data_IF_025508636203
#
_entry.id   IF_025508636203
#
_cell.length_a   1.000
_cell.length_b   1.000
_cell.length_c   1.000
_cell.angle_alpha   90.00
_cell.angle_beta   90.00
_cell.angle_gamma   90.00
#
_symmetry.space_group_name_H-M   'P 1'
#
loop_
_entity.id
_entity.type
_entity.pdbx_description
1 polymer ?
#
# COMPACT_ATOMS: atom_id res chain seq x y z
N UNK A 1 -1.67 -1.91 -3.91
CA UNK A 1 -0.16 -1.81 -3.99
C UNK A 1 0.42 -3.24 -3.50
N UNK A 2 0.88 -3.76 -4.54
CA UNK A 2 2.14 -4.71 -4.11
C UNK A 2 3.25 -4.76 -3.42
N UNK A 3 3.47 -6.41 -2.75
CA UNK A 3 4.49 -6.25 -1.86
C UNK A 3 5.20 -6.94 -1.80
N UNK A 4 6.54 -6.83 -1.81
CA UNK A 4 8.25 -7.71 -2.49
C UNK A 4 8.93 -8.46 -1.62
N UNK A 5 8.79 -9.94 -1.60
CA UNK A 5 10.23 -9.79 -0.44
C UNK A 5 11.37 -10.66 -1.41
N UNK A 6 12.31 -10.92 -0.80
CA UNK A 6 13.58 -11.57 -1.88
C UNK A 6 14.39 -11.95 -0.28
N UNK A 7 15.63 -13.30 -0.83
CA UNK A 7 16.12 -13.74 -0.09
C UNK A 7 17.64 -14.42 0.01
N UNK A 8 18.61 -14.14 -0.26
CA UNK A 8 20.10 -14.95 -0.17
C UNK A 8 20.36 -15.82 1.17
N UNK A 9 20.48 -16.91 1.12
CA UNK A 9 21.02 -17.43 1.99
C UNK A 9 21.96 -18.79 1.88
N UNK A 10 23.29 -18.92 2.87
CA UNK A 10 24.26 -20.06 3.01
C UNK A 10 23.44 -21.14 3.14
N UNK A 11 22.53 -21.47 3.74
CA UNK A 11 21.44 -22.73 4.07
C UNK A 11 20.07 -22.62 3.30
N UNK A 12 19.48 -23.10 3.54
CA UNK A 12 17.66 -23.35 2.96
C UNK A 12 17.16 -22.17 3.41
N UNK A 13 16.74 -21.20 1.98
CA UNK A 13 16.13 -19.61 2.78
C UNK A 13 14.46 -20.10 2.55
N UNK A 14 13.89 -21.23 2.13
CA UNK A 14 12.22 -21.07 1.83
C UNK A 14 11.52 -20.94 2.92
N UNK A 15 11.99 -21.11 4.07
CA UNK A 15 11.30 -20.61 5.29
C UNK A 15 11.38 -19.23 5.56
N UNK A 16 12.12 -18.77 5.35
CA UNK A 16 12.59 -17.03 5.25
C UNK A 16 11.71 -16.46 3.80
N UNK A 17 11.98 -17.03 2.42
CA UNK A 17 11.23 -16.96 1.68
C UNK A 17 9.32 -16.69 1.68
N UNK A 18 9.12 -17.71 2.46
CA UNK A 18 7.88 -17.95 2.45
C UNK A 18 7.21 -17.17 4.06
N UNK A 19 7.73 -16.98 4.88
CA UNK A 19 6.94 -15.90 5.49
C UNK A 19 7.15 -14.80 5.29
N UNK A 20 8.28 -14.67 4.98
CA UNK A 20 8.52 -12.83 4.43
C UNK A 20 8.14 -12.37 3.40
N UNK A 21 7.66 -13.38 2.82
CA UNK A 21 6.31 -12.92 1.11
C UNK A 21 5.02 -12.98 1.91
N UNK A 22 4.09 -14.24 2.91
CA UNK A 22 3.28 -13.80 3.79
C UNK A 22 3.07 -12.76 4.36
N UNK A 23 4.03 -11.87 5.17
CA UNK A 23 3.95 -10.66 6.04
C UNK A 23 3.53 -9.94 5.12
N UNK A 24 3.57 -9.64 3.76
CA UNK A 24 3.00 -8.89 2.53
C UNK A 24 1.68 -8.84 2.30
N UNK A 25 0.75 -9.73 3.20
CA UNK A 25 -0.89 -10.10 2.72
C UNK A 25 -1.26 -9.07 3.12
N UNK A 26 -1.19 -7.80 3.71
CA UNK A 26 -2.27 -6.80 3.82
C UNK A 26 -1.98 -5.95 2.86
N UNK A 27 -0.97 -5.86 1.94
CA UNK A 27 -0.51 -5.10 0.62
C UNK A 27 -1.58 -5.57 -0.47
N UNK A 28 -1.53 -6.64 -0.84
CA UNK A 28 -2.53 -7.09 -2.36
C UNK A 28 -3.49 -8.41 -1.75
N UNK A 29 -3.93 -8.90 -2.58
CA UNK A 29 -5.04 -9.46 -2.28
C UNK A 29 -5.94 -10.31 -3.62
N UNK A 30 -4.98 -10.60 -4.76
CA UNK A 30 -5.73 -11.37 -5.77
C UNK A 30 -4.31 -11.93 -5.93
N UNK A 31 -3.32 -12.41 -6.22
CA UNK A 31 -2.36 -13.00 -6.72
C UNK A 31 -1.26 -13.20 -5.75
N UNK A 32 -0.40 -14.12 -5.21
CA UNK A 32 0.47 -14.58 -4.17
C UNK A 32 1.54 -15.62 -4.95
N UNK A 33 2.72 -15.03 -5.37
CA UNK A 33 3.99 -16.03 -6.13
C UNK A 33 5.52 -15.84 -5.72
N UNK A 34 5.50 -17.06 -6.02
CA UNK A 34 7.19 -17.02 -5.33
C UNK A 34 8.19 -17.92 -6.73
N UNK A 35 9.46 -17.31 -6.94
CA UNK A 35 10.54 -18.32 -7.67
C UNK A 35 11.43 -18.20 -6.80
N UNK A 36 12.02 -19.09 -6.45
CA UNK A 36 13.45 -19.56 -6.38
C UNK A 36 14.51 -20.93 -7.31
N UNK A 37 15.45 -20.80 -6.97
CA UNK A 37 16.68 -21.63 -7.88
C UNK A 37 16.73 -23.20 -6.91
N UNK A 38 16.05 -24.05 -7.31
CA UNK A 38 15.80 -25.35 -7.23
C UNK A 38 17.67 -26.10 -6.47
N UNK A 39 18.04 -26.43 -5.83
CA UNK A 39 19.25 -26.82 -5.70
C UNK A 39 19.29 -28.34 -6.42
N UNK A 40 18.45 -29.19 -6.35
CA UNK A 40 18.77 -30.59 -6.45
C UNK A 40 18.19 -30.51 -8.15
N UNK A 41 17.60 -29.78 -8.29
CA UNK A 41 17.19 -30.12 -10.23
C UNK A 41 17.98 -28.48 -10.70
N UNK A 42 18.65 -28.12 -10.04
CA UNK A 42 19.40 -26.27 -10.78
C UNK A 42 19.09 -26.00 -11.32
N UNK A 43 17.39 -25.51 -11.92
CA UNK A 43 16.34 -24.50 -11.98
C UNK A 43 15.64 -23.83 -11.57
N UNK A 44 15.56 -22.54 -12.17
CA UNK A 44 14.48 -21.45 -11.66
C UNK A 44 13.03 -22.82 -11.81
N UNK A 45 12.26 -22.40 -10.25
CA UNK A 45 10.71 -22.87 -10.25
C UNK A 45 9.86 -21.55 -10.02
N UNK A 46 8.88 -21.62 -10.26
CA UNK A 46 8.01 -20.07 -10.13
C UNK A 46 6.45 -21.25 -9.00
N UNK A 47 6.33 -20.52 -8.57
CA UNK A 47 4.48 -20.82 -8.45
C UNK A 47 3.89 -19.99 -8.35
N UNK A 48 2.69 -19.43 -8.64
CA UNK A 48 1.62 -18.49 -8.73
C UNK A 48 0.38 -19.09 -8.20
N UNK A 49 -0.36 -18.23 -7.54
CA UNK A 49 -1.68 -18.92 -6.92
C UNK A 49 -2.50 -16.90 -7.02
N UNK A 50 -3.80 -17.68 -7.03
CA UNK A 50 -5.29 -16.88 -6.72
C UNK A 50 -5.24 -16.89 -5.29
N UNK A 51 -4.95 -15.61 -4.62
CA UNK A 51 -5.28 -16.08 -3.46
C UNK A 51 -6.72 -14.57 -2.89
N UNK A 52 -7.75 -14.69 -3.54
CA UNK A 52 -8.91 -14.28 -3.89
C UNK A 52 -9.84 -14.23 -2.50
N UNK A 53 -9.83 -15.60 -2.66
CA UNK A 53 -10.92 -16.32 -1.65
C UNK A 53 -9.73 -17.24 -0.36
N UNK A 54 -8.44 -17.20 -0.28
CA UNK A 54 -7.47 -18.04 0.35
C UNK A 54 -6.68 -16.98 0.90
N UNK A 55 -6.02 -17.69 1.73
CA UNK A 55 -5.00 -17.07 2.84
C UNK A 55 -3.07 -17.33 1.60
N UNK A 56 -2.31 -16.68 1.49
CA UNK A 56 -1.39 -17.06 1.24
C UNK A 56 -0.55 -18.54 1.46
N UNK A 57 -0.30 -18.32 2.65
CA UNK A 57 -0.21 -19.25 3.24
C UNK A 57 -1.04 -21.05 3.01
N UNK A 58 -2.19 -21.12 2.75
CA UNK A 58 -3.01 -22.28 2.35
C UNK A 58 -2.85 -22.53 1.29
N UNK A 59 -2.08 -21.93 0.35
CA UNK A 59 -1.91 -22.28 -1.06
C UNK A 59 -0.28 -22.50 -1.17
N UNK A 60 0.75 -22.46 -0.45
CA UNK A 60 1.93 -22.48 -0.21
C UNK A 60 2.70 -23.48 0.36
N UNK A 61 2.04 -23.22 1.44
CA UNK A 61 2.73 -24.66 2.74
C UNK A 61 2.92 -25.76 2.34
N UNK A 62 1.71 -26.15 1.47
CA UNK A 62 2.06 -28.05 1.12
C UNK A 62 2.95 -28.04 0.25
N UNK A 63 3.72 -29.16 0.83
CA UNK A 63 5.42 -29.26 0.16
C UNK A 63 6.29 -28.37 0.43
N UNK A 64 6.12 -26.93 1.13
CA UNK A 64 7.08 -26.16 1.10
C UNK A 64 8.69 -26.98 1.99
N UNK A 65 8.68 -27.60 2.94
CA UNK A 65 9.46 -28.71 3.65
C UNK A 65 10.14 -29.47 2.47
N UNK A 66 9.82 -29.89 1.33
CA UNK A 66 10.55 -30.57 0.09
C UNK A 66 11.39 -29.87 -0.51
N UNK A 67 10.92 -28.34 -0.46
CA UNK A 67 11.98 -27.44 -1.49
C UNK A 67 13.30 -27.12 -0.60
N UNK A 68 14.50 -26.75 -1.45
CA UNK A 68 15.40 -26.82 -0.95
C UNK A 68 16.12 -26.07 -1.92
N UNK A 69 16.38 -24.55 -1.24
CA UNK A 69 16.85 -23.44 -2.21
C UNK A 69 17.58 -22.76 -0.91
N UNK A 70 18.51 -21.98 -1.60
CA UNK A 70 19.96 -20.61 -1.12
C UNK A 70 19.15 -19.22 -1.29
N UNK A 71 18.50 -19.01 -2.70
CA UNK A 71 18.12 -18.03 -2.91
C UNK A 71 16.26 -17.97 -3.65
N UNK A 72 15.65 -17.28 -3.21
CA UNK A 72 14.57 -16.74 -4.13
C UNK A 72 13.68 -15.00 -3.73
N UNK A 73 12.72 -15.05 -4.49
CA UNK A 73 11.95 -13.64 -4.80
C UNK A 73 10.56 -14.20 -4.52
N UNK A 74 9.22 -13.63 -3.91
CA UNK A 74 8.13 -13.65 -3.16
C UNK A 74 7.44 -12.48 -3.93
N UNK A 75 5.99 -12.58 -3.93
CA UNK A 75 5.49 -11.21 -3.98
C UNK A 75 3.70 -11.48 -3.20
N UNK A 76 3.38 -10.38 -3.16
CA UNK A 76 1.76 -9.94 -2.80
C UNK A 76 1.32 -9.25 -4.26
N UNK A 77 0.69 -9.56 -4.79
CA UNK A 77 0.51 -8.47 -5.90
C UNK A 77 -1.34 -8.51 -5.65
N UNK A 78 -1.76 -6.94 -6.27
CA UNK A 78 -2.82 -6.41 -6.31
C UNK A 78 -3.68 -6.39 -7.20
N UNK A 79 -3.03 -6.49 -8.54
CA UNK A 79 -3.30 -6.78 -9.97
C UNK A 79 -3.05 -8.27 -10.45
N UNK A 80 -1.86 -8.36 -10.98
CA UNK A 80 -0.81 -9.13 -11.89
C UNK A 80 -0.57 -10.15 -11.21
N UNK A 81 -0.67 -11.38 -11.97
CA UNK A 81 -0.12 -12.71 -11.73
C UNK A 81 1.36 -12.42 -11.66
N UNK A 82 2.26 -12.79 -10.81
CA UNK A 82 3.52 -13.16 -10.73
C UNK A 82 4.21 -13.26 -9.66
N UNK A 83 5.42 -13.69 -9.68
CA UNK A 83 6.77 -13.51 -10.06
C UNK A 83 6.54 -14.29 -11.56
N UNK A 84 7.25 -13.37 -13.09
CA UNK A 84 7.09 -14.26 -13.92
C UNK A 84 8.35 -14.55 -14.26
N UNK A 85 8.72 -15.89 -15.04
CA UNK A 85 10.02 -16.03 -15.71
C UNK A 85 9.99 -15.62 -16.72
N UNK A 86 11.59 -15.75 -17.22
CA UNK A 86 12.11 -15.55 -18.61
C UNK A 86 13.24 -16.06 -19.16
N UNK A 87 13.33 -16.76 -20.48
CA UNK A 87 14.45 -17.18 -20.89
C UNK A 87 14.84 -16.03 -21.90
N UNK A 88 16.42 -15.67 -21.70
CA UNK A 88 16.60 -13.96 -22.14
C UNK A 88 18.15 -14.10 -22.81
N UNK A 89 18.86 -13.52 -23.29
CA UNK A 89 20.38 -12.90 -23.29
C UNK A 89 21.05 -13.03 -22.08
N UNK A 90 20.26 -12.78 -21.03
CA UNK A 90 21.03 -12.96 -19.62
C UNK A 90 21.00 -14.23 -18.91
N UNK A 91 20.54 -15.18 -19.53
CA UNK A 91 19.81 -16.39 -18.95
C UNK A 91 18.96 -16.35 -18.77
N UNK A 92 18.19 -17.54 -17.85
CA UNK A 92 16.72 -17.66 -17.10
C UNK A 92 17.11 -16.78 -15.71
N UNK A 93 16.16 -15.64 -15.78
CA UNK A 93 15.44 -15.06 -14.63
C UNK A 93 14.26 -15.12 -14.32
N UNK A 94 13.75 -15.18 -12.85
CA UNK A 94 12.36 -14.36 -12.69
C UNK A 94 12.64 -12.65 -11.84
N UNK A 95 10.91 -12.27 -12.39
CA UNK A 95 10.84 -10.64 -12.16
C UNK A 95 9.74 -10.79 -11.01
N UNK A 96 9.79 -10.08 -10.37
CA UNK A 96 8.20 -9.23 -9.62
C UNK A 96 8.62 -7.80 -9.32
N UNK A 97 7.28 -7.07 -9.75
CA UNK A 97 7.42 -5.68 -9.49
C UNK A 97 6.09 -5.16 -8.61
N UNK A 98 6.63 -4.06 -7.62
CA UNK A 98 5.31 -3.00 -7.16
C UNK A 98 5.53 -1.72 -7.77
N UNK A 99 4.21 -1.55 -7.85
CA UNK A 99 3.99 -0.12 -8.58
C UNK A 99 3.15 0.26 -9.26
N UNK A 100 3.06 1.56 -10.04
CA UNK A 100 1.95 1.75 -11.15
C UNK A 100 2.73 2.38 -12.26
N UNK A 101 2.04 1.91 -13.91
CA UNK A 101 3.04 2.52 -14.98
C UNK A 101 2.02 2.70 -15.58
N UNK A 102 1.00 4.30 -15.69
CA UNK A 102 0.19 5.19 -16.63
C UNK A 102 0.07 5.24 -17.28
N UNK A 103 1.75 4.94 -18.30
CA UNK A 103 1.54 4.56 -19.84
C UNK A 103 2.09 3.62 -20.15
N UNK A 104 1.33 2.69 -19.74
CA UNK A 104 1.80 1.29 -19.87
C UNK A 104 1.26 0.96 -21.18
N UNK A 105 0.25 1.45 -21.80
CA UNK A 105 -0.14 0.72 -22.74
C UNK A 105 0.23 1.74 -24.44
N UNK A 106 0.93 2.72 -24.04
CA UNK A 106 1.80 3.34 -24.95
C UNK A 106 2.85 2.94 -25.19
N UNK A 107 3.44 2.50 -23.82
CA UNK A 107 4.79 1.62 -24.23
C UNK A 107 4.77 0.12 -24.48
N UNK A 108 3.54 -0.49 -24.21
CA UNK A 108 3.08 -1.92 -24.84
C UNK A 108 3.31 -1.59 -26.46
N UNK A 109 2.34 -1.03 -27.37
CA UNK A 109 2.05 -0.51 -28.37
C UNK A 109 3.18 -0.21 -28.98
N UNK A 110 4.17 0.34 -28.36
CA UNK A 110 5.86 0.62 -28.76
C UNK A 110 6.60 -0.83 -28.95
N UNK A 111 6.09 -1.69 -28.22
CA UNK A 111 7.37 -3.07 -27.99
C UNK A 111 6.19 -3.41 -29.32
N UNK A 112 5.29 -3.55 -29.07
CA UNK A 112 4.52 -4.44 -30.61
C UNK A 112 4.91 -4.22 -31.63
N UNK A 113 4.91 -2.92 -32.01
CA UNK A 113 5.27 -2.32 -33.54
C UNK A 113 6.75 -2.71 -33.59
N UNK A 114 8.00 -3.63 -32.65
CA UNK A 114 9.13 -3.36 -32.63
C UNK A 114 8.90 -5.44 -33.28
N UNK A 115 7.95 -5.94 -32.96
CA UNK A 115 7.48 -7.32 -33.49
C UNK A 115 7.68 -8.19 -32.41
N UNK A 116 7.26 -7.24 -30.81
CA UNK A 116 7.73 -8.49 -29.45
C UNK A 116 6.35 -8.43 -28.96
N UNK A 117 6.07 -9.69 -28.86
CA UNK A 117 4.91 -10.50 -27.84
C UNK A 117 4.63 -10.44 -26.42
N UNK A 118 3.19 -10.03 -26.47
CA UNK A 118 2.94 -10.05 -25.07
C UNK A 118 2.36 -11.66 -24.52
N UNK A 119 2.22 -12.58 -23.58
CA UNK A 119 1.76 -14.02 -23.30
C UNK A 119 0.61 -13.82 -22.45
N UNK A 120 1.45 -12.85 -21.28
CA UNK A 120 0.79 -13.14 -19.86
C UNK A 120 -0.22 -11.92 -20.17
N UNK A 121 -1.90 -12.03 -20.00
CA UNK A 121 -3.03 -11.21 -20.40
C UNK A 121 -3.93 -11.44 -20.24
N UNK A 122 -4.13 -10.77 -18.94
CA UNK A 122 -5.56 -10.87 -17.89
C UNK A 122 -6.42 -9.61 -18.09
N UNK A 123 -8.21 -10.62 -17.99
CA UNK A 123 -9.18 -9.81 -18.64
C UNK A 123 -9.00 -8.40 -19.54
N UNK A 124 -8.36 -8.74 -20.53
CA UNK A 124 -7.41 -8.02 -22.08
C UNK A 124 -6.64 -6.89 -21.62
N UNK A 125 -6.39 -6.92 -20.74
CA UNK A 125 -4.94 -5.87 -20.04
C UNK A 125 -3.71 -6.54 -20.10
N UNK A 126 -2.30 -6.11 -20.58
CA UNK A 126 -1.10 -6.94 -20.37
C UNK A 126 -0.70 -6.50 -19.21
N UNK A 127 0.27 -7.50 -18.47
CA UNK A 127 1.12 -7.85 -17.21
C UNK A 127 1.92 -6.71 -17.20
N UNK A 128 2.15 -5.91 -16.02
CA UNK A 128 2.82 -4.85 -15.86
C UNK A 128 4.43 -5.08 -15.82
N UNK A 129 3.92 -6.54 -15.23
CA UNK A 129 5.62 -7.16 -15.31
C UNK A 129 6.21 -7.75 -16.31
N UNK A 130 5.43 -8.39 -17.32
CA UNK A 130 5.94 -8.74 -18.38
C UNK A 130 6.38 -7.62 -19.30
N UNK A 131 5.36 -6.49 -19.17
CA UNK A 131 6.22 -5.19 -19.89
C UNK A 131 7.69 -4.47 -19.17
N UNK A 132 7.52 -4.39 -18.23
CA UNK A 132 9.33 -4.28 -17.26
C UNK A 132 10.17 -5.54 -17.78
N UNK A 133 9.62 -6.41 -17.78
CA UNK A 133 10.71 -7.73 -18.53
C UNK A 133 10.97 -7.47 -20.13
N UNK A 134 10.28 -6.57 -20.60
CA UNK A 134 10.41 -6.41 -22.07
C UNK A 134 10.94 -5.74 -22.57
N UNK A 135 10.71 -4.73 -21.61
CA UNK A 135 11.93 -3.27 -21.86
C UNK A 135 13.36 -3.32 -21.03
N UNK A 136 13.59 -4.19 -20.35
CA UNK A 136 14.89 -4.73 -19.95
C UNK A 136 15.66 -5.93 -20.51
N UNK A 137 14.70 -6.60 -21.47
CA UNK A 137 15.35 -7.42 -22.32
C UNK A 137 15.97 -6.43 -23.88
N UNK A 138 15.41 -5.59 -23.94
CA UNK A 138 15.57 -4.49 -25.25
C UNK A 138 17.36 -4.35 -24.55
N UNK A 139 17.71 -4.24 -23.37
CA UNK A 139 19.24 -3.52 -22.95
C UNK A 139 20.23 -4.54 -23.28
N UNK A 140 21.42 -4.14 -23.57
CA UNK A 140 22.88 -4.71 -23.07
C UNK A 140 23.01 -5.56 -22.05
N UNK A 141 22.15 -5.17 -20.66
CA UNK A 141 22.72 -6.17 -19.55
C UNK A 141 21.39 -5.62 -18.48
N UNK A 142 21.32 -6.54 -17.52
CA UNK A 142 20.08 -6.00 -16.60
C UNK A 142 20.34 -4.35 -16.10
N UNK A 143 21.01 -3.91 -15.53
CA UNK A 143 21.22 -2.70 -15.09
C UNK A 143 20.56 -1.29 -16.22
N UNK A 144 21.30 -1.67 -17.19
CA UNK A 144 20.99 -0.76 -18.15
C UNK A 144 19.05 -1.25 -18.65
N UNK A 145 18.88 -2.37 -18.66
CA UNK A 145 17.71 -2.35 -18.84
C UNK A 145 16.85 -1.85 -18.00
N UNK A 146 17.00 -1.83 -16.15
CA UNK A 146 16.37 -1.51 -15.16
C UNK A 146 16.09 0.19 -15.54
N UNK A 147 17.70 0.91 -16.05
CA UNK A 147 17.29 2.38 -15.68
C UNK A 147 16.55 2.50 -17.04
N UNK A 148 16.62 2.07 -18.02
CA UNK A 148 15.83 2.37 -19.59
C UNK A 148 14.10 2.23 -19.34
N UNK A 149 14.19 1.30 -18.54
CA UNK A 149 12.23 0.85 -17.50
C UNK A 149 11.92 2.90 -17.35
N UNK A 150 13.00 2.71 -16.07
CA UNK A 150 13.66 3.80 -15.09
C UNK A 150 13.09 5.58 -16.20
N UNK A 151 13.29 5.67 -16.99
CA UNK A 151 13.62 6.37 -18.46
C UNK A 151 11.95 6.75 -18.80
N UNK A 152 11.80 5.39 -19.05
CA UNK A 152 10.82 5.36 -20.20
C UNK A 152 9.58 5.67 -19.61
N UNK A 153 8.96 4.96 -18.15
CA UNK A 153 7.86 4.52 -17.73
C UNK A 153 7.60 6.30 -16.93
N UNK A 154 6.18 6.26 -16.99
CA UNK A 154 5.75 7.72 -16.03
C UNK A 154 4.47 6.60 -14.90
N UNK A 155 5.54 7.34 -14.02
CA UNK A 155 4.31 6.57 -12.57
C UNK A 155 5.68 6.03 -11.80
N UNK A 156 5.51 4.87 -11.41
CA UNK A 156 6.74 4.51 -10.24
C UNK A 156 6.69 2.79 -10.29
N UNK A 157 7.59 1.81 -10.18
CA UNK A 157 7.88 0.94 -9.84
C UNK A 157 9.62 0.48 -9.19
N UNK A 158 9.13 -0.36 -8.09
CA UNK A 158 10.36 -1.19 -7.73
C UNK A 158 10.26 -2.39 -7.94
N UNK A 159 11.70 -3.25 -8.37
CA UNK A 159 11.56 -4.70 -8.73
C UNK A 159 12.40 -5.49 -8.20
N UNK A 160 12.02 -6.68 -8.30
CA UNK A 160 13.27 -7.79 -7.81
C UNK A 160 13.58 -8.94 -8.98
N UNK A 161 14.82 -9.18 -9.05
CA UNK A 161 14.93 -10.23 -10.66
C UNK A 161 15.98 -10.81 -10.02
N UNK A 162 15.62 -11.96 -10.05
CA UNK A 162 16.59 -13.43 -9.89
C UNK A 162 17.04 -13.99 -10.46
N UNK A 163 18.41 -14.10 -10.47
CA UNK A 163 19.42 -14.96 -11.40
C UNK A 163 20.08 -15.79 -10.55
N UNK A 164 20.55 -16.71 -11.52
CA UNK A 164 20.84 -17.83 -10.41
C UNK A 164 22.24 -17.50 -9.50
N UNK A 165 22.93 -16.41 -9.55
CA UNK A 165 23.50 -15.90 -8.96
C UNK A 165 23.51 -15.12 -7.75
N UNK A 166 22.32 -14.37 -7.38
CA UNK A 166 21.64 -13.20 -7.12
C UNK A 166 20.65 -12.58 -7.56
N UNK A 167 20.26 -11.48 -6.68
CA UNK A 167 19.02 -11.13 -6.69
C UNK A 167 19.25 -9.20 -7.07
N UNK A 168 18.84 -9.08 -8.10
CA UNK A 168 18.74 -7.57 -8.35
C UNK A 168 17.83 -6.72 -7.31
N UNK A 169 17.84 -5.79 -7.47
CA UNK A 169 16.66 -5.37 -6.08
C UNK A 169 17.14 -3.58 -6.32
N UNK A 170 16.00 -3.12 -7.22
CA UNK A 170 15.91 -2.01 -7.95
C UNK A 170 14.62 -0.67 -7.17
N UNK A 171 15.26 0.18 -6.37
CA UNK A 171 14.21 1.10 -5.59
C UNK A 171 13.48 1.96 -7.12
N UNK A 172 12.64 1.93 -7.02
CA UNK A 172 12.27 3.32 -7.67
C UNK A 172 12.71 4.64 -7.78
N UNK A 173 12.44 5.05 -9.19
CA UNK A 173 13.79 6.06 -9.31
C UNK A 173 13.59 7.98 -8.21
N UNK A 174 11.73 7.40 -7.99
CA UNK A 174 11.37 8.59 -7.08
C UNK A 174 11.25 8.35 -5.88
N UNK A 175 11.72 7.27 -5.40
CA UNK A 175 11.73 6.44 -3.88
C UNK A 175 10.23 6.36 -3.39
N UNK A 176 9.00 6.57 -4.29
CA UNK A 176 7.73 6.32 -3.91
C UNK A 176 7.20 4.73 -3.10
N UNK A 177 8.04 3.72 -3.42
CA UNK A 177 7.57 2.46 -3.10
C UNK A 177 9.27 2.20 -2.47
N UNK A 178 8.98 1.85 -1.10
CA UNK A 178 10.22 1.65 -0.23
C UNK A 178 10.78 0.42 -0.80
N UNK A 179 12.13 -0.04 -0.62
CA UNK A 179 12.94 -1.35 -0.56
C UNK A 179 13.44 -1.08 0.44
N UNK A 180 13.57 -1.99 1.64
CA UNK A 180 14.57 -2.17 3.16
C UNK A 180 15.43 -3.08 2.58
N UNK A 181 16.95 -3.62 3.06
CA UNK A 181 17.66 -4.39 3.15
C UNK A 181 17.94 -5.27 4.75
N UNK A 182 17.45 -6.33 5.03
CA UNK A 182 17.94 -6.73 6.48
C UNK A 182 18.74 -8.25 6.35
N UNK A 183 19.81 -8.03 7.24
CA UNK A 183 20.68 -9.01 7.65
C UNK A 183 20.66 -9.67 8.96
N UNK A 184 20.57 -11.24 8.48
CA UNK A 184 20.75 -11.82 9.95
C UNK A 184 22.28 -13.07 9.56
N UNK A 185 22.57 -13.52 10.43
CA UNK A 185 23.80 -14.46 10.42
C UNK A 185 23.65 -15.24 9.09
N UNK A 186 24.44 -15.28 8.18
CA UNK A 186 24.36 -15.90 6.63
C UNK A 186 23.05 -15.60 5.86
N UNK A 187 22.08 -14.78 5.73
CA UNK A 187 20.79 -14.19 5.28
C UNK A 187 21.06 -12.69 4.73
N UNK A 188 20.81 -12.61 3.82
CA UNK A 188 20.58 -10.74 3.62
C UNK A 188 18.87 -11.33 2.51
N UNK A 189 17.98 -10.26 3.26
CA UNK A 189 16.69 -10.59 2.83
C UNK A 189 16.40 -8.80 2.31
N UNK A 190 15.79 -8.39 1.16
CA UNK A 190 14.80 -7.52 1.18
C UNK A 190 13.75 -7.20 0.98
N UNK A 191 13.08 -6.04 1.43
CA UNK A 191 11.79 -6.29 1.68
C UNK A 191 10.82 -5.47 1.32
N UNK A 192 9.48 -5.07 0.50
CA UNK A 192 8.81 -3.51 0.54
C UNK A 192 8.92 -2.83 1.97
N UNK A 193 8.46 -3.96 3.07
CA UNK A 193 8.58 -3.76 4.65
C UNK A 193 9.27 -4.01 5.58
N UNK A 194 9.36 -3.79 6.65
CA UNK A 194 10.04 -3.94 7.61
C UNK A 194 9.34 -5.00 8.86
N UNK A 195 8.19 -5.38 8.69
CA UNK A 195 7.30 -6.10 9.34
C UNK A 195 7.40 -7.25 9.85
N UNK A 196 8.25 -8.15 8.52
CA UNK A 196 8.37 -9.49 8.48
C UNK A 196 9.82 -9.71 9.21
N UNK A 197 10.54 -8.67 9.39
CA UNK A 197 12.05 -8.79 10.03
C UNK A 197 12.24 -9.02 11.28
N UNK A 198 11.28 -8.48 12.30
CA UNK A 198 11.50 -9.27 13.67
C UNK A 198 11.43 -10.57 14.02
N UNK A 199 10.16 -10.92 13.51
CA UNK A 199 10.01 -12.09 13.69
C UNK A 199 10.90 -13.09 13.05
N UNK A 200 11.45 -12.95 11.99
CA UNK A 200 12.37 -13.87 10.78
C UNK A 200 14.40 -13.86 11.11
N UNK A 201 13.86 -13.07 12.26
CA UNK A 201 15.11 -12.31 12.89
C UNK A 201 16.54 -11.36 12.32
N UNK A 202 15.75 -10.48 10.99
CA UNK A 202 16.72 -9.52 10.50
C UNK A 202 16.46 -8.79 11.23
N UNK A 203 17.94 -7.56 11.15
CA UNK A 203 18.31 -6.48 11.19
C UNK A 203 18.25 -5.75 10.26
N UNK A 204 17.70 -4.43 10.23
CA UNK A 204 17.43 -3.02 9.36
C UNK A 204 19.10 -3.36 9.39
N UNK A 205 19.38 -3.62 7.70
CA UNK A 205 20.38 -2.80 7.74
C UNK A 205 20.74 -1.44 6.81
N UNK A 206 19.62 -1.03 5.66
CA UNK A 206 19.40 0.39 4.83
C UNK A 206 18.42 -0.02 4.16
N UNK A 207 17.61 1.31 3.99
CA UNK A 207 16.67 1.57 3.00
C UNK A 207 17.72 1.66 1.18
N UNK A 208 17.05 1.69 0.69
CA UNK A 208 18.14 1.91 -0.87
C UNK A 208 17.07 3.66 -0.99
N UNK A 209 17.88 3.94 -2.03
CA UNK A 209 17.64 5.57 -2.16
C UNK A 209 16.91 5.59 -3.37
N UNK A 210 15.88 6.46 -3.72
CA UNK A 210 15.40 6.29 -5.23
C UNK A 210 16.49 5.92 -6.26
N UNK A 211 15.71 5.24 -6.57
CA UNK A 211 16.70 4.64 -8.24
C UNK A 211 17.68 3.54 -7.61
N UNK A 212 17.99 3.55 -6.66
CA UNK A 212 19.32 2.65 -6.12
C UNK A 212 19.12 1.24 -6.71
N UNK A 213 20.21 0.44 -7.50
CA UNK A 213 20.17 -0.91 -7.80
C UNK A 213 21.34 -1.17 -6.67
N UNK A 214 20.98 -2.43 -5.81
CA UNK A 214 21.88 -3.88 -5.69
C UNK A 214 21.62 -4.61 -5.95
N UNK A 215 22.80 -5.30 -6.09
CA UNK A 215 22.95 -6.85 -6.26
C UNK A 215 23.24 -7.46 -5.04
N UNK A 216 22.15 -8.35 -4.55
CA UNK A 216 22.81 -9.48 -3.42
C UNK A 216 22.96 -10.97 -3.32
N UNK A 217 23.70 -11.26 -3.12
CA UNK A 217 24.47 -13.10 -3.13
C UNK A 217 24.70 -13.28 -2.06
N UNK A 218 25.04 -14.57 -1.98
CA UNK A 218 26.12 -15.24 -1.46
C UNK A 218 27.09 -14.73 -0.09
N UNK A 219 27.90 -13.68 -1.07
CA UNK A 219 28.93 -13.11 -0.99
C UNK A 219 28.96 -11.42 0.33
N UNK A 220 27.63 -10.82 -0.44
CA UNK A 220 26.81 -9.89 0.43
C UNK A 220 26.22 -8.99 -0.39
N UNK A 221 26.11 -7.87 -0.12
CA UNK A 221 25.56 -6.51 -1.19
C UNK A 221 26.27 -5.76 -1.87
N UNK A 222 26.54 -6.06 -3.27
CA UNK A 222 26.90 -4.97 -4.26
C UNK A 222 26.42 -3.88 -4.38
N UNK A 223 26.51 -3.00 -4.54
CA UNK A 223 26.05 -1.28 -5.28
C UNK A 223 26.40 -1.67 -6.75
N UNK A 224 25.23 -1.63 -7.54
CA UNK A 224 25.51 -1.56 -8.90
C UNK A 224 24.92 -0.18 -9.60
N UNK A 225 24.49 0.57 -8.85
CA UNK A 225 23.65 1.91 -8.95
C UNK A 225 23.47 2.99 -8.13
N UNK A 226 24.20 4.15 -8.31
CA UNK A 226 24.30 5.16 -6.43
C UNK A 226 22.49 5.76 -6.88
N UNK A 227 21.86 5.62 -5.86
CA UNK A 227 20.92 5.93 -5.88
C UNK A 227 20.65 7.62 -5.64
N UNK A 228 19.17 8.14 -5.99
CA UNK A 228 19.61 9.77 -6.25
C UNK A 228 19.21 10.10 -4.31
N UNK A 229 19.52 11.67 -3.81
CA UNK A 229 19.34 11.95 -2.40
C UNK A 229 18.08 12.46 -2.41
N UNK A 230 17.01 12.87 -3.39
CA UNK A 230 15.29 13.24 -3.52
C UNK A 230 14.76 12.58 -3.47
N UNK A 231 14.25 11.78 -2.09
CA UNK A 231 13.12 11.16 -2.04
C UNK A 231 12.00 11.62 -2.02
N UNK A 232 10.73 10.79 -2.46
CA UNK A 232 9.61 11.39 -2.47
C UNK A 232 8.61 9.97 -1.89
N UNK A 233 8.76 9.18 -0.84
CA UNK A 233 7.58 8.44 -0.41
C UNK A 233 6.66 8.48 -0.06
N UNK A 234 5.67 7.74 -0.47
CA UNK A 234 4.60 7.88 -0.27
C UNK A 234 3.76 8.15 1.27
N UNK A 235 3.35 9.31 1.12
CA UNK A 235 2.87 9.43 2.55
C UNK A 235 1.93 8.58 3.10
N UNK A 236 1.02 7.79 2.22
CA UNK A 236 -0.11 7.16 2.25
C UNK A 236 0.31 5.90 3.09
N UNK A 237 1.66 5.29 3.19
CA UNK A 237 2.37 4.57 3.42
C UNK A 237 2.16 4.02 5.32
N UNK A 238 2.32 5.31 5.94
CA UNK A 238 2.02 5.26 7.41
C UNK A 238 0.37 5.77 7.62
N UNK A 239 -0.82 6.36 6.55
CA UNK A 239 -1.47 6.88 7.15
C UNK A 239 -2.52 5.01 7.30
N UNK A 240 -1.63 4.54 5.79
CA UNK A 240 -3.09 3.22 5.86
C UNK A 240 -2.59 2.25 5.21
N UNK A 241 -1.56 2.31 4.13
CA UNK A 241 -1.03 1.06 3.61
C UNK A 241 -0.12 0.24 4.55
N UNK A 242 0.79 0.87 5.39
CA UNK A 242 1.44 0.15 5.94
C UNK A 242 1.20 -0.71 6.92
N UNK A 243 1.56 -1.77 7.56
CA UNK A 243 1.37 -2.48 8.72
C UNK A 243 2.21 -1.65 9.51
N UNK A 244 1.28 -1.38 10.88
CA UNK A 244 1.60 -0.63 12.14
C UNK A 244 3.38 -0.88 12.78
N UNK A 245 3.64 -1.92 12.94
CA UNK A 245 4.55 -2.62 13.61
C UNK A 245 6.18 -1.90 12.01
N UNK A 246 5.51 -1.60 10.84
CA UNK A 246 6.80 -1.47 10.06
C UNK A 246 6.99 -0.49 10.38
N UNK A 247 8.37 -0.13 9.82
CA UNK A 247 9.17 1.44 9.65
C UNK A 247 9.40 1.62 8.52
N UNK A 248 9.68 3.04 7.83
CA UNK A 248 9.99 3.37 6.67
C UNK A 248 10.67 4.61 6.76
N UNK A 249 12.18 4.81 6.34
CA UNK A 249 13.22 5.62 6.55
C UNK A 249 13.16 6.07 8.03
N UNK A 250 12.98 5.16 8.66
CA UNK A 250 13.26 4.49 10.27
C UNK A 250 12.03 5.40 10.96
N UNK A 251 11.42 5.83 10.43
CA UNK A 251 9.98 5.91 11.06
C UNK A 251 9.11 4.98 10.82
N UNK A 252 8.26 4.92 12.16
CA UNK A 252 7.57 4.04 12.45
C UNK A 252 6.12 4.20 12.45
N UNK A 253 5.11 3.14 11.67
CA UNK A 253 3.87 3.43 11.07
C UNK A 253 2.97 3.40 12.47
N UNK A 254 3.19 3.02 13.78
CA UNK A 254 1.81 3.17 14.25
C UNK A 254 2.51 5.03 15.80
N UNK A 255 3.67 4.80 15.14
CA UNK A 255 3.87 6.18 15.69
C UNK A 255 2.87 7.46 15.41
N UNK A 256 2.95 6.98 14.03
CA UNK A 256 2.57 8.54 13.23
C UNK A 256 1.15 8.07 13.16
N UNK A 257 0.44 6.97 13.39
CA UNK A 257 -0.93 7.36 13.07
C UNK A 257 -1.24 7.89 14.50
N UNK A 258 -0.56 7.35 15.74
CA UNK A 258 -0.87 8.06 17.51
C UNK A 258 -1.02 9.29 16.98
N UNK A 259 0.36 10.17 16.14
CA UNK A 259 0.61 11.29 16.28
C UNK A 259 -0.55 12.05 15.41
N UNK A 260 -0.84 11.53 14.11
CA UNK A 260 -2.24 11.87 13.40
C UNK A 260 -3.08 11.99 14.59
N UNK A 261 -3.94 11.56 14.91
CA UNK A 261 -4.45 11.30 16.14
C UNK A 261 -4.15 12.23 17.35
N UNK A 262 -3.28 12.65 17.76
CA UNK A 262 -3.05 13.92 18.60
C UNK A 262 -3.00 15.32 18.02
N UNK A 263 -2.83 14.95 16.56
CA UNK A 263 -2.98 16.92 16.00
C UNK A 263 -4.70 17.20 15.57
N UNK A 264 -5.35 15.60 15.41
CA UNK A 264 -6.71 16.09 15.42
C UNK A 264 -7.22 16.31 16.69
N UNK A 265 -6.84 15.67 17.95
CA UNK A 265 -7.62 16.21 18.76
C UNK A 265 -6.95 17.41 19.47
N UNK A 266 -6.14 18.34 19.21
CA UNK A 266 -5.60 19.68 19.59
C UNK A 266 -6.08 21.12 19.28
N UNK A 267 -7.19 20.40 17.83
CA UNK A 267 -8.17 21.17 16.58
C UNK A 267 -9.43 21.03 17.11
N UNK A 268 -9.52 19.97 17.74
CA UNK A 268 -10.76 20.01 18.16
C UNK A 268 -12.02 20.36 19.28
N UNK A 269 -12.89 20.70 19.31
CA UNK A 269 -13.06 21.41 20.58
C UNK A 269 -14.97 20.79 20.57
N UNK A 270 -15.16 19.77 20.14
CA UNK A 270 -16.41 18.93 20.40
C UNK A 270 -16.38 18.38 21.72
N UNK A 271 -17.39 18.59 22.59
CA UNK A 271 -17.81 18.08 23.71
C UNK A 271 -18.38 16.31 23.58
N UNK A 272 -17.54 15.47 24.04
CA UNK A 272 -17.46 14.08 23.59
C UNK A 272 -17.32 13.10 25.23
N UNK A 273 -17.84 12.18 24.53
CA UNK A 273 -17.47 10.85 26.21
C UNK A 273 -16.35 10.27 26.05
N UNK A 274 -16.20 9.56 25.04
CA UNK A 274 -15.53 9.01 24.25
C UNK A 274 -14.49 8.71 23.13
N UNK A 275 -13.25 8.47 22.57
CA UNK A 275 -12.94 8.30 21.40
C UNK A 275 -12.41 6.61 20.97
N UNK A 276 -13.10 6.64 19.58
CA UNK A 276 -12.58 4.92 18.82
C UNK A 276 -12.30 5.54 17.40
N UNK A 277 -11.75 4.01 16.95
CA UNK A 277 -11.57 4.12 15.54
C UNK A 277 -12.18 2.93 14.91
N UNK A 278 -12.36 3.06 13.45
CA UNK A 278 -12.37 2.30 13.06
C UNK A 278 -11.78 0.76 12.62
N UNK A 279 -11.84 -0.15 12.99
CA UNK A 279 -10.86 -1.09 13.50
C UNK A 279 -10.61 -1.85 11.46
N UNK A 280 -9.37 -1.95 11.15
CA UNK A 280 -8.01 -1.67 12.37
C UNK A 280 -7.62 -0.51 11.82
N UNK A 281 -7.59 -0.13 10.75
CA UNK A 281 -7.03 0.91 10.45
C UNK A 281 -7.10 2.69 11.23
N UNK A 282 -8.57 2.79 11.69
CA UNK A 282 -8.69 4.14 12.74
C UNK A 282 -8.01 3.97 13.99
N UNK A 283 -7.66 2.91 14.81
CA UNK A 283 -7.30 2.75 15.71
C UNK A 283 -6.19 3.13 16.45
N UNK A 284 -5.13 3.07 15.99
CA UNK A 284 -4.31 3.84 16.61
C UNK A 284 -4.39 5.58 16.56
N UNK A 285 -4.87 6.48 15.78
CA UNK A 285 -5.65 7.76 14.99
C UNK A 285 -6.40 7.94 16.19
N UNK A 286 -7.09 6.56 16.69
CA UNK A 286 -7.88 6.75 17.86
C UNK A 286 -7.22 6.96 19.42
N UNK A 287 -6.07 6.12 19.48
CA UNK A 287 -5.55 5.55 20.54
C UNK A 287 -4.74 7.48 20.53
N UNK A 288 -4.30 8.01 19.76
CA UNK A 288 -3.58 9.37 19.60
C UNK A 288 -4.61 9.86 20.32
N UNK A 289 -5.64 9.83 19.60
CA UNK A 289 -6.65 11.51 19.54
C UNK A 289 -6.88 11.22 21.44
N UNK A 290 -6.82 10.42 22.23
CA UNK A 290 -7.77 9.50 23.33
C UNK A 290 -6.94 10.58 24.45
N UNK A 291 -5.28 9.79 24.01
CA UNK A 291 -4.32 10.53 24.65
C UNK A 291 -3.95 11.99 24.79
N UNK A 292 -4.52 12.47 24.11
CA UNK A 292 -4.21 14.34 23.85
C UNK A 292 -5.74 14.83 24.48
N UNK A 293 -6.89 14.22 23.95
CA UNK A 293 -7.80 14.86 24.06
C UNK A 293 -8.31 14.74 25.65
N UNK A 294 -7.26 13.51 26.58
CA UNK A 294 -7.89 12.93 28.07
C UNK A 294 -8.99 12.49 28.08
N UNK A 295 -10.08 12.06 26.94
CA UNK A 295 -10.73 11.07 26.81
C UNK A 295 -10.58 9.81 26.90
N UNK A 296 -11.83 8.60 27.18
CA UNK A 296 -11.10 7.52 27.13
C UNK A 296 -11.34 6.65 25.74
N UNK A 297 -9.94 6.04 25.32
CA UNK A 297 -10.25 5.35 23.93
C UNK A 297 -12.01 3.83 24.60
N UNK A 298 -12.33 3.91 23.62
CA UNK A 298 -12.81 2.67 24.08
C UNK A 298 -13.57 1.95 22.46
N UNK A 299 -13.50 0.51 22.28
CA UNK A 299 -14.00 -0.40 20.78
C UNK A 299 -15.30 -0.33 21.10
N UNK A 300 -15.69 1.08 19.90
CA UNK A 300 -17.44 0.75 19.90
C UNK A 300 -17.55 -0.27 18.68
N UNK A 301 -16.29 -0.49 17.81
CA UNK A 301 -16.43 -1.15 16.34
C UNK A 301 -15.71 -2.63 17.22
N UNK A 302 -15.89 -3.88 16.69
CA UNK A 302 -14.96 -5.12 16.70
C UNK A 302 -14.96 -5.28 15.26
N UNK A 303 -13.96 -5.93 14.80
CA UNK A 303 -13.99 -6.81 13.56
C UNK A 303 -14.09 -8.36 13.98
N UNK A 304 -15.02 -8.52 12.87
CA UNK A 304 -15.15 -10.49 12.98
C UNK A 304 -14.28 -10.90 11.96
N UNK A 305 -13.09 -11.17 12.55
CA UNK A 305 -11.78 -11.70 11.80
C UNK A 305 -12.07 -13.10 11.43
N UNK A 306 -12.79 -14.34 12.16
CA UNK A 306 -12.81 -15.32 11.61
C UNK A 306 -13.80 -15.55 10.70
N UNK A 307 -13.59 -16.05 9.17
CA UNK A 307 -13.89 -16.82 8.26
C UNK A 307 -14.10 -15.19 6.91
N UNK A 308 -13.70 -14.12 7.10
CA UNK A 308 -13.86 -13.44 5.99
C UNK A 308 -12.38 -12.44 5.80
N UNK A 309 -12.11 -12.78 4.90
CA UNK A 309 -10.84 -11.99 4.18
C UNK A 309 -11.40 -10.08 4.34
N UNK A 310 -10.46 -9.27 3.28
CA UNK A 310 -10.74 -7.94 2.81
C UNK A 310 -12.26 -7.57 2.26
N UNK A 311 -12.90 -6.89 2.42
CA UNK A 311 -14.10 -6.63 1.84
C UNK A 311 -14.48 -6.13 0.73
N UNK A 312 -13.14 -5.64 -0.05
CA UNK A 312 -13.57 -5.40 -1.58
C UNK A 312 -12.94 -6.69 -2.65
N UNK A 313 -12.64 -7.87 -1.80
CA UNK A 313 -12.12 -8.40 -2.96
C UNK A 313 -13.02 -9.57 -4.05
N UNK A 314 -13.97 -9.03 -2.95
CA UNK A 314 -15.24 -9.86 -3.63
C UNK A 314 -16.03 -9.75 -4.96
N UNK A 315 -16.00 -10.75 -6.03
CA UNK A 315 -16.51 -9.89 -7.45
C UNK A 315 -17.65 -9.26 -7.84
N UNK A 316 -19.00 -9.51 -7.21
CA UNK A 316 -20.03 -8.74 -7.07
C UNK A 316 -20.39 -7.71 -6.13
N UNK A 317 -21.26 -6.33 -6.15
CA UNK A 317 -21.38 -5.68 -5.40
C UNK A 317 -22.15 -6.46 -4.35
N UNK A 318 -23.28 -7.07 -4.40
CA UNK A 318 -23.96 -7.59 -3.27
C UNK A 318 -22.86 -8.26 -2.12
N UNK A 319 -22.28 -9.03 -2.64
CA UNK A 319 -21.04 -10.44 -2.15
C UNK A 319 -20.18 -8.94 -0.67
N UNK A 320 -19.94 -8.28 -1.69
CA UNK A 320 -18.68 -7.43 -1.44
C UNK A 320 -19.94 -6.70 0.18
N UNK A 321 -21.15 -6.16 -0.41
CA UNK A 321 -22.08 -5.26 0.65
C UNK A 321 -22.27 -6.05 1.93
N UNK A 322 -22.25 -7.63 1.34
CA UNK A 322 -22.71 -8.41 2.44
C UNK A 322 -21.79 -8.84 3.54
N UNK A 323 -20.32 -8.89 2.95
CA UNK A 323 -18.82 -9.32 3.75
C UNK A 323 -18.72 -7.94 4.63
N UNK A 324 -19.12 -6.78 4.27
CA UNK A 324 -18.92 -5.81 4.66
C UNK A 324 -19.80 -5.43 5.75
N UNK A 325 -21.29 -5.71 5.62
CA UNK A 325 -21.90 -5.88 6.87
C UNK A 325 -21.54 -6.87 8.01
N UNK A 326 -20.85 -8.48 7.47
CA UNK A 326 -20.89 -8.93 8.69
C UNK A 326 -19.52 -9.03 9.23
N UNK A 327 -18.56 -8.22 8.56
CA UNK A 327 -17.52 -7.82 9.16
C UNK A 327 -16.86 -7.37 10.21
N UNK A 328 -18.19 -5.67 10.70
CA UNK A 328 -17.95 -5.15 11.89
C UNK A 328 -19.30 -5.28 12.28
N UNK A 329 -19.00 -5.89 14.02
CA UNK A 329 -19.65 -5.57 15.10
C UNK A 329 -19.76 -4.23 15.84
N UNK A 330 -21.24 -3.47 16.10
CA UNK A 330 -21.02 -2.71 16.92
C UNK A 330 -21.53 -2.78 18.66
N UNK A 331 -20.42 -2.62 19.52
CA UNK A 331 -20.52 -2.93 20.67
C UNK A 331 -21.37 -1.96 21.43
N UNK A 332 -22.90 -2.68 21.49
CA UNK A 332 -24.06 -1.66 21.80
C UNK A 332 -24.08 -1.38 23.37
N UNK A 333 -23.52 -2.10 24.22
CA UNK A 333 -23.20 -1.45 25.69
C UNK A 333 -21.46 -0.13 26.02
N UNK A 334 -21.37 -0.15 24.96
CA UNK A 334 -20.04 0.88 24.84
C UNK A 334 -20.51 2.03 24.10
N UNK A 335 -21.21 1.82 23.12
CA UNK A 335 -22.12 2.76 21.86
C UNK A 335 -23.30 3.70 22.37
N UNK A 336 -24.16 3.10 23.27
CA UNK A 336 -25.01 3.57 23.53
C UNK A 336 -25.50 4.49 24.70
N UNK A 337 -26.12 5.58 24.19
CA UNK A 337 -26.19 7.01 24.76
C UNK A 337 -24.55 8.13 24.97
N UNK A 338 -23.78 7.26 24.07
CA UNK A 338 -22.52 7.99 24.49
C UNK A 338 -21.97 8.95 23.46
N UNK A 339 -21.74 10.04 23.43
CA UNK A 339 -21.23 11.14 22.44
C UNK A 339 -19.73 10.32 21.41
N UNK A 340 -19.35 10.04 20.41
CA UNK A 340 -18.34 9.41 20.24
C UNK A 340 -17.51 10.76 18.83
N UNK A 341 -16.30 10.35 19.38
CA UNK A 341 -14.85 10.46 18.38
C UNK A 341 -15.26 9.38 17.52
N UNK A 342 -15.10 9.39 16.13
CA UNK A 342 -14.73 8.14 15.56
C UNK A 342 -13.74 8.62 14.69
N UNK A 343 -12.29 8.20 14.91
CA UNK A 343 -11.35 8.08 14.16
C UNK A 343 -11.15 6.90 12.36
N UNK A 344 -10.50 7.30 11.79
CA UNK A 344 -10.65 6.93 10.46
C UNK A 344 -8.95 7.25 9.88
N UNK A 345 -8.49 5.98 8.86
CA UNK A 345 -7.34 6.42 8.39
C UNK A 345 -8.09 7.46 7.09
N UNK A 346 -8.66 7.31 6.49
CA UNK A 346 -9.11 8.10 4.95
C UNK A 346 -10.82 7.79 4.62
N UNK A 347 -11.30 8.98 4.19
CA UNK A 347 -12.89 8.43 3.34
C UNK A 347 -12.39 8.68 2.04
N UNK A 348 -12.22 7.30 1.36
CA UNK A 348 -12.05 7.42 0.04
C UNK A 348 -13.46 7.52 -0.86
N UNK A 349 -14.23 6.54 -0.67
CA UNK A 349 -15.52 6.66 -0.96
C UNK A 349 -16.56 7.18 -0.26
N UNK A 350 -16.77 6.95 0.89
CA UNK A 350 -17.26 7.32 2.35
C UNK A 350 -18.73 6.27 2.63
N UNK A 351 -19.19 5.45 1.29
CA UNK A 351 -19.89 4.34 1.08
C UNK A 351 -20.15 3.24 2.20
N UNK A 352 -18.88 2.86 2.58
CA UNK A 352 -18.60 1.34 3.66
C UNK A 352 -18.86 2.32 4.90
N UNK A 353 -18.19 3.79 5.05
CA UNK A 353 -18.50 4.35 6.28
C UNK A 353 -19.67 4.70 6.79
N UNK A 354 -20.80 4.66 5.23
CA UNK A 354 -21.89 5.70 5.50
C UNK A 354 -23.00 4.21 6.16
N UNK A 355 -22.76 3.01 5.12
CA UNK A 355 -24.04 2.31 5.32
C UNK A 355 -23.72 0.72 6.37
N UNK A 356 -22.31 0.98 6.78
CA UNK A 356 -21.82 -0.11 7.96
C UNK A 356 -21.52 0.21 8.44
N UNK A 357 -21.02 1.31 8.98
CA UNK A 357 -20.34 1.51 10.17
C UNK A 357 -21.40 3.07 10.68
N UNK A 358 -21.49 3.68 9.81
CA UNK A 358 -22.60 5.32 11.00
C UNK A 358 -23.60 4.36 11.10
N UNK A 359 -24.43 3.48 10.47
CA UNK A 359 -25.96 3.21 10.19
C UNK A 359 -25.45 2.23 11.85
N UNK A 360 -24.64 1.24 11.93
CA UNK A 360 -24.62 0.06 12.72
C UNK A 360 -24.71 0.82 14.65
N UNK A 361 -23.87 2.24 14.08
CA UNK A 361 -23.62 3.05 15.51
C UNK A 361 -24.83 3.21 15.58
N UNK A 362 -25.62 4.30 15.01
CA UNK A 362 -26.44 4.67 15.44
C UNK A 362 -27.72 3.53 15.81
N UNK A 363 -27.71 2.67 15.23
CA UNK A 363 -29.04 1.02 15.49
C UNK A 363 -28.53 1.02 16.80
N UNK A 364 -26.96 0.77 17.49
CA UNK A 364 -26.60 0.66 18.59
C UNK A 364 -26.91 1.60 19.75
N UNK A 365 -27.48 2.93 19.50
CA UNK A 365 -28.10 3.86 20.30
C UNK A 365 -26.72 5.12 20.25
N UNK A 366 -26.12 5.59 19.90
CA UNK A 366 -25.12 6.21 19.70
C UNK A 366 -25.65 7.87 19.85
N UNK A 367 -25.36 8.94 20.98
CA UNK A 367 -25.69 9.51 20.71
C UNK A 367 -25.14 10.66 19.56
N UNK A 368 -24.35 10.95 19.83
CA UNK A 368 -23.63 11.85 18.20
C UNK A 368 -22.14 10.90 18.40
N UNK A 369 -21.98 11.46 16.94
CA UNK A 369 -20.81 10.54 15.87
C UNK A 369 -20.11 11.36 15.17
N UNK A 370 -18.93 12.03 15.77
CA UNK A 370 -18.11 13.00 15.04
C UNK A 370 -16.75 12.15 14.27
N UNK A 371 -16.48 12.37 13.04
CA UNK A 371 -15.64 11.73 12.49
C UNK A 371 -14.46 12.53 12.20
N UNK A 372 -13.46 11.80 12.34
CA UNK A 372 -12.17 12.34 12.22
C UNK A 372 -10.97 11.62 11.60
N UNK A 373 -10.93 11.98 10.09
CA UNK A 373 -10.25 11.23 9.51
C UNK A 373 -8.68 11.68 9.18
N UNK A 374 -8.27 10.72 9.57
CA UNK A 374 -6.00 11.14 10.09
C UNK A 374 -5.42 12.03 8.58
N UNK A 375 -6.19 11.83 7.74
CA UNK A 375 -5.45 12.51 6.43
C UNK A 375 -6.33 13.78 5.94
N UNK A 376 -6.29 14.39 4.70
CA UNK A 376 -7.17 15.61 3.95
C UNK A 376 -7.97 14.81 2.89
N UNK A 377 -8.94 15.52 2.69
CA UNK A 377 -9.73 14.79 1.68
C UNK A 377 -8.87 13.96 0.00
N UNK A 378 -9.22 13.23 -0.04
CA UNK A 378 -8.38 13.21 -1.44
C UNK A 378 -9.65 13.44 -2.86
N UNK A 379 -8.26 13.77 -2.86
CA UNK A 379 -8.86 14.56 -3.91
C UNK A 379 -8.59 14.38 -5.96
N UNK A 380 -7.35 13.53 -5.82
CA UNK A 380 -7.03 13.14 -7.16
C UNK A 380 -6.59 11.43 -6.87
N UNK A 381 -6.82 10.83 -7.88
CA UNK A 381 -6.70 9.34 -8.12
C UNK A 381 -5.57 8.91 -8.14
N UNK A 382 -4.51 8.26 -7.34
CA UNK A 382 -3.11 7.98 -7.57
C UNK A 382 -2.52 7.65 -8.49
N UNK A 383 -1.05 8.31 -8.82
CA UNK A 383 -0.92 7.81 -10.19
C UNK A 383 0.41 7.61 -10.61
N UNK A 384 0.83 7.06 -8.94
CA UNK A 384 2.11 5.96 -8.65
C UNK A 384 1.95 4.76 -8.01
N UNK A 385 0.93 4.40 -7.41
CA UNK A 385 0.48 2.98 -7.02
C UNK A 385 -0.85 3.02 -7.12
N UNK A 386 -0.94 1.16 -7.23
CA UNK A 386 -2.53 0.91 -7.32
C UNK A 386 -3.04 1.19 -5.96
N UNK A 387 -4.12 1.84 -6.07
CA UNK A 387 -5.34 2.76 -5.36
C UNK A 387 -6.56 3.06 -5.75
N UNK A 388 -7.09 4.50 -5.14
CA UNK A 388 -8.21 5.01 -5.69
C UNK A 388 -8.21 4.73 -7.68
N UNK A 389 -8.73 4.36 -8.76
CA UNK A 389 -8.68 4.32 -9.75
C UNK A 389 -9.11 5.89 -10.97
N UNK A 390 -10.15 6.04 -10.11
CA UNK A 390 -11.37 6.91 -10.57
C UNK A 390 -11.83 8.34 -10.05
N UNK A 391 -11.62 9.28 -10.04
CA UNK A 391 -11.82 10.78 -9.69
C UNK A 391 -13.25 10.66 -9.13
N UNK A 392 -14.18 10.25 -9.63
CA UNK A 392 -15.69 10.02 -9.58
C UNK A 392 -15.75 9.04 -8.86
N UNK A 393 -15.28 8.56 -7.75
CA UNK A 393 -15.45 7.60 -6.61
C UNK A 393 -15.10 8.63 -5.51
N UNK A 394 -13.99 9.16 -5.63
CA UNK A 394 -13.75 10.49 -4.18
C UNK A 394 -14.97 10.80 -3.94
N UNK A 395 -15.15 10.62 -2.38
CA UNK A 395 -16.13 11.11 -1.86
C UNK A 395 -15.75 13.01 -1.84
N UNK A 396 -14.90 13.52 -1.68
CA UNK A 396 -14.43 14.81 -1.66
C UNK A 396 -15.11 15.70 -3.05
N UNK A 397 -14.36 14.77 -4.23
CA UNK A 397 -15.72 15.31 -5.99
C UNK A 397 -16.32 14.89 -5.77
N UNK A 398 -17.22 14.20 -5.27
CA UNK A 398 -18.89 13.71 -5.71
C UNK A 398 -19.30 15.18 -4.44
N UNK A 399 -18.49 15.69 -3.63
CA UNK A 399 -19.38 16.68 -2.82
C UNK A 399 -19.42 17.99 -3.69
N UNK A 400 -18.01 17.85 -4.80
CA UNK A 400 -17.95 19.24 -5.12
C UNK A 400 -18.39 19.12 -6.46
N UNK A 401 -18.69 18.23 -7.39
CA UNK A 401 -20.16 17.58 -8.08
C UNK A 401 -21.46 18.11 -7.93
N UNK A 402 -21.31 18.04 -6.53
CA UNK A 402 -22.88 17.99 -6.13
C UNK A 402 -22.97 19.65 -5.68
N UNK A 403 -21.86 20.57 -5.10
CA UNK A 403 -22.29 21.67 -5.35
C UNK A 403 -21.88 22.82 -6.35
N UNK A 404 -21.34 22.12 -7.16
CA UNK A 404 -21.10 22.72 -8.49
C UNK A 404 -21.74 22.39 -9.47
N UNK A 405 -23.12 21.72 -9.34
CA UNK A 405 -23.59 20.98 -10.55
C UNK A 405 -22.95 19.92 -12.03
N UNK A 406 -21.76 20.46 -11.75
CA UNK A 406 -20.85 19.58 -12.39
C UNK A 406 -19.08 19.46 -11.82
N UNK A 407 -18.80 18.49 -12.76
CA UNK A 407 -17.14 18.50 -12.17
C UNK A 407 -16.49 19.44 -12.75
N UNK A 408 -15.54 19.74 -12.00
CA UNK A 408 -14.55 21.34 -12.21
C UNK A 408 -12.85 20.33 -12.11
N UNK A 409 -12.38 20.50 -12.61
CA UNK A 409 -11.11 20.64 -12.60
C UNK A 409 -10.06 21.27 -11.25
N UNK A 410 -10.75 22.91 -11.27
CA UNK A 410 -9.96 23.77 -10.86
C UNK A 410 -10.96 23.49 -9.31
N UNK A 411 -9.71 22.93 -8.52
CA UNK A 411 -10.15 22.16 -6.73
C UNK A 411 -9.34 23.06 -5.85
N UNK A 412 -8.69 24.11 -6.15
CA UNK A 412 -7.59 25.16 -5.50
C UNK A 412 -8.49 25.75 -4.19
N UNK A 413 -9.39 26.23 -4.45
CA UNK A 413 -10.52 26.45 -3.06
C UNK A 413 -11.09 25.19 -2.55
N UNK A 414 -11.21 24.57 -3.26
CA UNK A 414 -11.07 23.58 -2.03
C UNK A 414 -10.40 22.47 -0.95
N UNK A 415 -8.85 22.79 -1.79
CA UNK A 415 -7.76 22.54 -0.75
C UNK A 415 -7.55 23.24 0.45
N UNK A 416 -8.01 24.46 0.28
CA UNK A 416 -7.64 25.77 1.11
C UNK A 416 -8.84 25.49 2.62
N UNK A 417 -8.67 25.24 3.58
CA UNK A 417 -9.27 24.52 4.99
C UNK A 417 -9.79 25.90 5.40
N UNK A 418 -9.65 27.17 4.86
CA UNK A 418 -9.83 28.19 5.50
C UNK A 418 -10.97 28.76 4.19
N UNK A 419 -11.21 28.37 3.24
CA UNK A 419 -12.27 28.64 2.13
C UNK A 419 -13.72 28.74 2.10
N UNK A 420 -14.79 28.80 2.03
CA UNK A 420 -16.23 28.62 2.01
C UNK A 420 -16.48 27.92 1.45
N UNK A 421 -15.86 27.00 0.36
CA UNK A 421 -16.13 26.03 -0.35
C UNK A 421 -15.81 24.78 0.11
N UNK A 422 -14.30 25.05 0.99
CA UNK A 422 -13.78 23.64 1.80
C UNK A 422 -14.92 23.48 2.73
N UNK A 423 -15.51 24.33 3.33
CA UNK A 423 -16.22 24.17 4.49
C UNK A 423 -17.62 23.63 4.40
N UNK A 424 -18.37 24.30 3.05
CA UNK A 424 -19.24 23.21 2.42
C UNK A 424 -19.26 21.84 1.79
N UNK A 425 -17.83 21.71 1.17
CA UNK A 425 -17.52 20.56 0.70
C UNK A 425 -17.65 19.64 2.50
N UNK A 426 -17.24 20.13 3.60
CA UNK A 426 -16.90 19.25 4.57
C UNK A 426 -18.70 19.14 5.25
N UNK A 427 -19.62 19.95 5.24
CA UNK A 427 -20.97 20.01 5.27
C UNK A 427 -21.93 18.49 4.64
N UNK A 428 -21.54 18.77 3.33
CA UNK A 428 -21.72 18.28 2.45
C UNK A 428 -22.01 16.47 2.53
N UNK A 429 -20.41 16.43 2.80
CA UNK A 429 -20.07 14.69 3.05
C UNK A 429 -20.46 14.47 4.57
N UNK A 430 -20.48 15.47 5.34
CA UNK A 430 -21.11 14.97 6.96
C UNK A 430 -22.65 14.60 6.62
N UNK A 431 -23.71 15.55 6.02
CA UNK A 431 -24.50 15.21 5.65
C UNK A 431 -24.78 14.05 5.25
N UNK A 432 -24.46 13.82 4.14
CA UNK A 432 -24.34 12.32 3.41
C UNK A 432 -24.10 10.99 4.14
N UNK A 433 -22.91 11.42 5.14
CA UNK A 433 -22.76 10.16 5.64
C UNK A 433 -23.56 10.02 6.63
N UNK A 434 -24.30 11.31 7.33
CA UNK A 434 -25.21 11.12 8.07
C UNK A 434 -24.72 11.36 9.96
N UNK A 435 -23.72 12.20 9.93
CA UNK A 435 -22.82 12.46 11.12
C UNK A 435 -23.13 13.30 11.66
N UNK A 436 -22.74 13.44 13.37
CA UNK A 436 -22.79 15.02 13.84
C UNK A 436 -22.13 16.21 13.37
N UNK A 437 -20.41 15.47 13.34
CA UNK A 437 -19.45 16.30 12.38
C UNK A 437 -18.91 15.97 11.57
N UNK A 438 -17.87 16.32 10.87
CA UNK A 438 -16.88 15.63 9.85
C UNK A 438 -15.94 16.78 10.18
N UNK A 439 -14.31 16.37 10.50
CA UNK A 439 -13.60 17.45 10.45
C UNK A 439 -12.34 16.60 9.80
N UNK A 440 -11.33 16.85 9.04
CA UNK A 440 -10.31 16.22 8.10
C UNK A 440 -9.28 17.09 8.82
N UNK A 441 -7.84 15.61 8.90
CA UNK A 441 -6.54 16.57 8.81
C UNK A 441 -5.83 17.58 8.27
N UNK A 442 -5.61 18.36 8.69
CA UNK A 442 -4.78 19.35 7.55
C UNK A 442 -3.59 18.86 7.21
N UNK A 443 -2.94 18.93 5.83
CA UNK A 443 -2.08 18.69 5.17
C UNK A 443 -0.43 19.06 5.87
N UNK A 444 -0.67 20.08 6.38
CA UNK A 444 0.61 20.38 7.25
C UNK A 444 1.05 19.55 8.39
N UNK A 445 -0.23 19.41 9.22
CA UNK A 445 -0.53 18.71 10.12
C UNK A 445 -0.49 16.98 10.29
N UNK A 446 -0.43 16.42 8.97
CA UNK A 446 -0.13 15.40 8.73
C UNK A 446 1.43 14.80 8.32
N UNK A 447 1.70 15.88 7.62
CA UNK A 447 3.31 16.11 7.52
C UNK A 447 4.06 16.03 8.70
N UNK A 448 3.67 17.00 9.55
CA UNK A 448 4.34 17.05 11.30
C UNK A 448 4.17 16.11 11.98
N UNK A 449 2.94 14.92 11.87
CA UNK A 449 3.00 13.91 12.52
C UNK A 449 3.65 12.89 11.88
N UNK A 450 4.15 13.10 10.51
CA UNK A 450 5.36 12.01 10.03
C UNK A 450 6.30 11.88 10.38
N UNK A 451 6.76 13.95 10.71
CA UNK A 451 7.99 13.86 10.86
C UNK A 451 9.23 13.69 9.76
N UNK A 452 8.60 13.93 8.76
CA UNK A 452 9.69 14.02 7.46
C UNK A 452 9.65 15.41 6.57
N UNK A 453 10.93 15.91 5.99
CA UNK A 453 10.36 17.32 5.16
C UNK A 453 9.32 17.37 4.08
N UNK A 454 8.63 18.16 3.77
CA UNK A 454 7.47 17.79 2.98
C UNK A 454 7.61 17.60 1.73
N UNK A 455 9.08 18.22 1.40
CA UNK A 455 9.53 17.81 -0.40
C UNK A 455 9.73 16.53 -0.05
N UNK A 456 10.10 15.80 0.88
CA UNK A 456 10.24 14.13 0.77
C UNK A 456 9.42 13.35 0.57
N UNK A 457 7.75 13.64 0.54
CA UNK A 457 6.84 13.12 0.57
C UNK A 457 6.15 13.05 -0.70
N UNK A 458 5.18 12.42 -0.98
CA UNK A 458 4.64 12.05 -2.06
C UNK A 458 2.83 12.45 -1.73
N UNK A 459 2.67 13.53 -1.74
CA UNK A 459 1.48 13.93 -1.37
C UNK A 459 0.32 14.28 -2.39
N UNK A 460 0.56 13.72 -3.58
CA UNK A 460 -0.32 14.14 -4.77
C UNK A 460 -2.06 13.59 -4.55
N UNK A 461 -2.21 12.55 -3.68
CA UNK A 461 -3.38 12.13 -3.71
C UNK A 461 -4.34 13.05 -2.79
N UNK A 462 -3.35 14.34 -2.41
CA UNK A 462 -4.12 15.37 -1.48
C UNK A 462 -3.85 17.13 -2.37
N UNK A 463 -3.10 16.67 -3.30
CA UNK A 463 -2.65 18.23 -3.52
C UNK A 463 -2.47 18.75 -5.26
N UNK A 464 -2.75 17.21 -6.15
CA UNK A 464 -2.33 17.27 -6.93
C UNK A 464 -1.02 17.70 -8.31
N UNK A 465 0.27 17.85 -6.53
CA UNK A 465 1.47 18.05 -7.43
C UNK A 465 2.36 16.44 -7.93
N UNK A 466 2.44 16.81 -9.26
CA UNK A 466 2.94 15.47 -9.84
C UNK A 466 4.53 16.35 -9.86
N UNK A 467 5.15 15.73 -9.03
CA UNK A 467 6.74 15.84 -9.32
C UNK A 467 7.44 15.25 -10.44
N UNK A 468 6.90 14.55 -11.21
CA UNK A 468 7.28 13.93 -12.58
C UNK A 468 7.17 15.02 -13.35
N UNK A 469 6.12 15.98 -13.47
CA UNK A 469 5.99 17.42 -14.67
C UNK A 469 6.84 18.65 -13.99
N UNK A 470 7.37 18.42 -12.81
CA UNK A 470 8.19 19.61 -12.39
C UNK A 470 9.60 19.75 -12.69
#
# INVERSE_FOLDING_TARGET
>A
MSGLFGVVSKKNCITSLYYGTDYHSHLGTEYGGIAFIDKKKKRLIKKIHDINNSQFKSKFYEGSDKINSNIGIGVISDKDPQPLSFESKFGPYAICCAGLITNKDELAQTLIKKGISFSEIEHGDINTTELVANLINQEENIIKGIEEVYKKIKGSISLLILIKKGIFCARDKNGVSPLVIGEKEGEIAVSSETCSFPNLGFKIKKFLNPGEIVFINDKGIEKKKQGLPDNKICAFLWIYTGFPASTYEDINVEKVRENCGKFLAKRDNVDIDLASGVPDSGIAHAIGYAMESGKPFRRVLLKYTPGYGRSYTPLTQEIRDRVALLKLIANKEIAKGNRLILCEDSIVRGTQLKNFTITKLKEAGAKEIHVRPACPPLMFPCIYNLSTRSTHELAARKAIKAIEGKDIEDVSEYLNPNSKKYKNMLDWIAKDLGVTSLRYQLLDDMVDAIGMPKDKLCLYCWNGKDFQKS
#
